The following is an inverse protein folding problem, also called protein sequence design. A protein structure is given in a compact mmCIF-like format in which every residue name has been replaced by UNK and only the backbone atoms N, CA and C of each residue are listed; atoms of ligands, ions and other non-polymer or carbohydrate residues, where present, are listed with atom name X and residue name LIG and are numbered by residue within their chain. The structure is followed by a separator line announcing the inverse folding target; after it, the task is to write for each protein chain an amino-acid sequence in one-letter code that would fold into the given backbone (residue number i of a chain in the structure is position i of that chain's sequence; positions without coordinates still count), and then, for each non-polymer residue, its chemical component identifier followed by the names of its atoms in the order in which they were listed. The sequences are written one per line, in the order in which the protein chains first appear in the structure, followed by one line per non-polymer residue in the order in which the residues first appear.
data_IF_254105942169
#
_entry.id   IF_254105942169
#
_cell.length_a   1.000
_cell.length_b   1.000
_cell.length_c   1.000
_cell.angle_alpha   90.00
_cell.angle_beta   90.00
_cell.angle_gamma   90.00
#
_symmetry.space_group_name_H-M   'P 1'
#
loop_
_entity.id
_entity.type
_entity.pdbx_description
1 polymer ?
#
# COMPACT_ATOMS: atom_id res chain seq x y z
N UNK A 1 -2.22 -3.72 -45.43
CA UNK A 1 -3.29 -3.27 -44.22
C UNK A 1 -3.21 -3.29 -43.27
N UNK A 2 -3.66 -2.63 -42.64
CA UNK A 2 -2.89 -1.53 -41.94
C UNK A 2 -2.84 -1.09 -40.50
N UNK A 3 -1.41 -0.83 -39.62
CA UNK A 3 -1.02 -1.25 -38.18
C UNK A 3 -2.31 -0.37 -37.67
N UNK A 4 -2.97 0.70 -38.32
CA UNK A 4 -4.03 1.41 -37.20
C UNK A 4 -5.49 0.97 -37.30
N UNK A 5 -5.49 -0.83 -37.75
CA UNK A 5 -6.76 -1.55 -37.72
C UNK A 5 -6.94 -2.07 -36.55
N UNK A 6 -5.72 -2.68 -35.83
CA UNK A 6 -5.45 -3.73 -35.14
C UNK A 6 -5.57 -2.66 -33.20
N UNK A 7 -5.34 -1.54 -33.47
CA UNK A 7 -5.12 -0.43 -32.13
C UNK A 7 -6.78 -0.81 -32.14
N UNK A 8 -7.43 -0.69 -32.98
CA UNK A 8 -8.67 0.12 -32.90
C UNK A 8 -10.14 -1.37 -32.10
N UNK A 9 -9.34 -2.57 -32.66
CA UNK A 9 -9.92 -3.38 -32.29
C UNK A 9 -9.59 -4.51 -30.90
N UNK A 10 -8.74 -3.76 -29.69
CA UNK A 10 -8.19 -4.06 -28.36
C UNK A 10 -8.58 -3.06 -27.62
N UNK A 11 -9.85 -2.00 -27.88
CA UNK A 11 -10.29 -0.60 -26.97
C UNK A 11 -11.27 -1.29 -26.76
N UNK A 12 -12.32 -2.14 -27.83
CA UNK A 12 -13.70 -2.81 -27.95
C UNK A 12 -14.49 -3.65 -26.45
N UNK A 13 -13.07 -3.96 -25.76
CA UNK A 13 -13.68 -5.19 -24.66
C UNK A 13 -13.48 -4.82 -23.28
N UNK A 14 -13.69 -3.89 -22.95
CA UNK A 14 -14.26 -3.53 -21.68
C UNK A 14 -15.49 -2.79 -21.13
N UNK A 15 -16.32 -3.30 -21.48
CA UNK A 15 -17.97 -2.50 -21.26
C UNK A 15 -19.16 -3.34 -21.44
N UNK A 16 -18.82 -5.05 -20.64
CA UNK A 16 -19.94 -5.71 -20.63
C UNK A 16 -20.26 -5.68 -19.14
N UNK A 17 -21.33 -4.38 -19.21
CA UNK A 17 -22.20 -4.86 -17.88
C UNK A 17 -23.35 -5.47 -17.97
N UNK A 18 -22.56 -6.57 -16.62
CA UNK A 18 -23.57 -7.30 -16.44
C UNK A 18 -25.05 -6.81 -15.84
N UNK A 19 -26.18 -6.74 -16.38
CA UNK A 19 -26.98 -6.20 -16.13
C UNK A 19 -27.86 -7.61 -15.57
N UNK A 20 -28.03 -8.04 -14.25
CA UNK A 20 -28.66 -9.46 -13.91
C UNK A 20 -29.96 -8.80 -14.06
N UNK A 21 -31.04 -9.49 -14.55
CA UNK A 21 -32.47 -9.27 -14.16
C UNK A 21 -32.65 -9.35 -13.00
N UNK A 22 -33.34 -8.36 -11.97
CA UNK A 22 -34.13 -8.91 -11.09
C UNK A 22 -35.25 -9.81 -11.53
N UNK A 23 -35.56 -10.98 -11.21
CA UNK A 23 -36.83 -11.87 -11.20
C UNK A 23 -37.38 -11.38 -9.71
N UNK A 24 -38.50 -10.53 -9.79
CA UNK A 24 -39.09 -10.84 -9.06
C UNK A 24 -39.94 -12.10 -8.23
N UNK A 25 -39.32 -12.41 -7.35
CA UNK A 25 -40.31 -13.49 -6.69
C UNK A 25 -41.99 -13.49 -6.25
N UNK A 26 -42.77 -13.73 -7.59
CA UNK A 26 -43.56 -13.67 -6.96
C UNK A 26 -43.98 -14.52 -5.91
N UNK A 27 -44.99 -14.26 -5.10
CA UNK A 27 -45.22 -14.82 -3.82
C UNK A 27 -46.44 -15.94 -3.97
N UNK A 28 -46.00 -16.70 -4.09
CA UNK A 28 -47.18 -18.36 -4.11
C UNK A 28 -47.16 -19.06 -2.50
N UNK A 29 -48.53 -18.51 -2.62
CA UNK A 29 -48.96 -18.94 -1.15
C UNK A 29 -48.70 -18.58 0.36
N UNK A 30 -49.40 -17.96 0.88
CA UNK A 30 -49.54 -17.69 2.48
C UNK A 30 -49.99 -19.18 3.01
N UNK A 31 -49.04 -19.65 3.75
CA UNK A 31 -49.37 -20.60 4.52
C UNK A 31 -50.06 -20.28 5.98
N UNK A 32 -51.13 -20.09 6.35
CA UNK A 32 -50.99 -19.90 7.63
C UNK A 32 -50.28 -20.07 8.26
N UNK A 33 -49.76 -18.91 9.01
CA UNK A 33 -48.89 -18.89 10.17
C UNK A 33 -49.18 -19.61 11.93
N UNK A 34 -48.43 -20.77 11.85
CA UNK A 34 -48.77 -21.37 12.94
C UNK A 34 -48.53 -20.82 14.20
N UNK A 35 -49.15 -20.84 14.97
CA UNK A 35 -48.88 -19.57 16.41
C UNK A 35 -47.57 -19.80 16.85
N UNK A 36 -46.76 -18.97 17.13
CA UNK A 36 -45.34 -19.25 18.23
C UNK A 36 -45.65 -19.46 19.10
N UNK A 37 -45.46 -20.63 19.79
CA UNK A 37 -45.37 -21.66 20.82
C UNK A 37 -44.83 -20.67 22.09
N UNK A 38 -43.52 -20.04 21.17
CA UNK A 38 -42.87 -19.35 22.79
C UNK A 38 -42.59 -18.04 22.13
N UNK A 39 -42.49 -17.20 22.66
CA UNK A 39 -42.09 -16.01 22.51
C UNK A 39 -41.30 -15.32 23.26
N UNK A 40 -39.66 -15.76 22.59
CA UNK A 40 -38.82 -15.47 23.28
C UNK A 40 -38.28 -14.14 23.98
N UNK A 41 -38.78 -13.94 25.05
CA UNK A 41 -38.31 -12.55 25.74
C UNK A 41 -36.87 -12.71 25.51
N UNK A 42 -36.39 -12.29 24.62
CA UNK A 42 -35.32 -12.03 24.35
C UNK A 42 -35.06 -10.22 24.79
N UNK A 43 -34.35 -9.91 26.07
CA UNK A 43 -34.17 -8.71 26.19
C UNK A 43 -33.17 -8.27 24.92
N UNK A 44 -33.59 -7.30 24.52
CA UNK A 44 -32.42 -6.49 23.02
C UNK A 44 -31.69 -5.87 24.27
N UNK A 45 -30.21 -6.30 24.20
CA UNK A 45 -29.15 -5.80 24.85
C UNK A 45 -29.06 -4.52 23.64
N UNK A 46 -29.18 -3.64 24.50
CA UNK A 46 -28.63 -2.01 23.52
C UNK A 46 -26.79 -2.24 23.49
N UNK A 47 -26.85 -2.75 22.16
CA UNK A 47 -25.48 -3.01 21.51
C UNK A 47 -24.84 -1.56 21.16
N UNK A 48 -24.89 -1.04 22.34
CA UNK A 48 -23.94 0.35 21.90
C UNK A 48 -23.37 0.07 20.20
N UNK A 49 -23.37 0.50 19.34
CA UNK A 49 -22.25 0.05 18.30
C UNK A 49 -20.77 1.22 18.71
N UNK A 50 -19.48 0.23 18.79
CA UNK A 50 -18.46 0.76 18.79
C UNK A 50 -18.62 1.90 18.46
N UNK A 51 -18.41 3.06 19.20
CA UNK A 51 -18.51 4.43 18.50
C UNK A 51 -17.03 4.52 17.09
N UNK A 52 -17.30 4.62 16.15
CA UNK A 52 -16.29 5.11 14.87
C UNK A 52 -15.98 5.86 15.63
N UNK A 53 -13.66 5.36 16.09
CA UNK A 53 -13.09 6.20 16.28
C UNK A 53 -12.85 6.98 15.15
N UNK A 54 -12.96 8.50 15.51
CA UNK A 54 -13.10 9.49 14.60
C UNK A 54 -11.27 9.67 14.28
N UNK A 55 -10.89 8.77 14.69
CA UNK A 55 -8.78 9.16 14.62
C UNK A 55 -9.16 8.78 13.24
N UNK A 56 -8.85 9.55 11.87
CA UNK A 56 -8.80 10.08 10.61
C UNK A 56 -7.47 9.89 10.38
N UNK A 57 -6.85 9.69 11.34
CA UNK A 57 -4.68 10.61 11.43
C UNK A 57 -4.21 9.44 11.75
N UNK A 58 -3.38 8.81 10.87
CA UNK A 58 -2.42 7.65 11.73
C UNK A 58 -0.79 8.19 10.88
N UNK A 59 0.02 7.97 12.05
CA UNK A 59 1.11 8.30 11.47
C UNK A 59 2.29 7.76 12.45
N UNK A 60 3.90 7.44 11.76
CA UNK A 60 4.51 6.15 12.61
C UNK A 60 5.68 6.53 11.61
N UNK A 61 6.36 5.34 12.26
CA UNK A 61 7.92 5.07 11.60
C UNK A 61 7.82 3.71 10.60
N UNK A 62 8.90 3.98 9.90
CA UNK A 62 9.31 2.13 9.52
C UNK A 62 11.04 2.17 9.37
N UNK A 63 11.22 0.78 9.42
CA UNK A 63 12.76 0.17 9.15
C UNK A 63 12.57 -1.11 7.94
N UNK A 64 13.61 -0.79 7.32
CA UNK A 64 13.34 -2.05 6.37
C UNK A 64 14.90 -2.31 5.64
N UNK A 65 15.02 -2.68 4.47
CA UNK A 65 15.41 -2.60 3.64
C UNK A 65 15.05 -2.31 2.16
N UNK A 66 16.23 -1.37 1.03
CA UNK A 66 15.77 -1.48 -0.04
C UNK A 66 17.29 -1.86 -1.30
N UNK A 67 16.72 -2.03 -1.83
CA UNK A 67 17.47 -2.82 -3.04
C UNK A 67 17.68 -1.30 -4.35
N UNK A 68 18.57 -1.06 -3.85
CA UNK A 68 18.59 0.48 -5.37
C UNK A 68 19.44 -0.16 -6.24
N UNK A 69 18.79 -0.04 -7.32
CA UNK A 69 19.30 -0.46 -8.40
C UNK A 69 20.77 -0.18 -8.85
N UNK A 70 21.25 -1.14 -9.18
CA UNK A 70 23.05 -1.16 -9.53
C UNK A 70 23.87 -0.91 -8.14
N UNK A 71 23.56 -0.62 -7.12
CA UNK A 71 24.10 -0.61 -6.06
C UNK A 71 24.15 -1.32 -4.75
N UNK A 72 23.19 -2.35 -4.84
CA UNK A 72 22.67 -3.71 -4.01
C UNK A 72 21.52 -2.62 -2.91
N UNK A 73 21.43 -4.19 -1.86
CA UNK A 73 20.93 -3.68 -0.83
C UNK A 73 21.36 -3.01 0.22
N UNK A 74 20.42 -1.85 1.19
CA UNK A 74 20.95 -1.33 2.15
C UNK A 74 19.84 -1.20 3.09
N UNK A 75 20.42 -0.43 3.93
CA UNK A 75 19.12 -0.62 5.10
C UNK A 75 18.66 0.96 5.24
N UNK A 76 17.18 0.71 4.67
CA UNK A 76 16.25 1.91 5.37
C UNK A 76 15.15 2.11 6.39
N UNK A 77 15.08 3.53 6.52
CA UNK A 77 14.37 4.19 7.80
C UNK A 77 13.39 4.93 7.21
N UNK A 78 12.26 5.22 7.91
CA UNK A 78 11.96 6.47 7.97
C UNK A 78 10.06 6.92 8.51
N UNK A 79 9.57 7.60 8.36
CA UNK A 79 8.62 8.15 8.65
C UNK A 79 7.20 8.29 7.34
N UNK A 80 6.13 8.35 8.24
CA UNK A 80 5.00 8.02 7.30
C UNK A 80 4.36 8.91 8.26
N UNK A 81 2.48 9.54 7.47
CA UNK A 81 1.46 10.09 7.85
C UNK A 81 0.72 9.59 6.79
N UNK A 82 -0.52 9.56 7.29
CA UNK A 82 -1.78 9.15 6.65
C UNK A 82 -2.96 9.73 6.90
N UNK A 83 -4.12 10.36 6.21
CA UNK A 83 -5.10 10.97 6.46
C UNK A 83 -6.37 9.75 5.85
N UNK A 84 -7.09 9.02 6.52
CA UNK A 84 -8.11 8.17 6.19
C UNK A 84 -9.29 8.94 5.60
N UNK A 85 -9.75 9.13 4.81
CA UNK A 85 -11.09 9.25 4.26
C UNK A 85 -12.38 8.70 4.52
N UNK A 86 -11.83 7.47 4.38
CA UNK A 86 -13.14 6.20 4.27
C UNK A 86 -12.28 5.11 5.02
N UNK A 87 -12.84 4.54 5.24
CA UNK A 87 -12.22 3.03 5.62
C UNK A 87 -11.38 2.25 4.97
N UNK A 88 -11.53 2.26 3.66
CA UNK A 88 -11.14 2.10 2.26
C UNK A 88 -9.81 2.91 1.93
N UNK A 89 -10.18 3.98 1.73
CA UNK A 89 -9.32 5.00 1.34
C UNK A 89 -8.52 6.25 2.09
N UNK A 90 -6.76 5.99 1.79
CA UNK A 90 -6.51 7.23 2.41
C UNK A 90 -5.26 7.77 1.50
N UNK A 91 -4.59 8.65 2.36
CA UNK A 91 -3.85 9.61 0.92
C UNK A 91 -2.60 9.62 2.36
N UNK A 92 -1.16 9.40 1.80
CA UNK A 92 -0.15 8.49 2.65
C UNK A 92 1.36 10.17 2.10
N UNK A 93 1.49 10.52 3.36
CA UNK A 93 2.95 11.09 3.03
C UNK A 93 4.11 10.27 3.47
N UNK A 94 5.28 9.82 2.64
CA UNK A 94 6.27 9.48 3.03
C UNK A 94 7.40 9.84 2.89
N UNK A 95 8.72 9.77 3.94
CA UNK A 95 9.83 10.45 3.83
C UNK A 95 10.82 8.86 4.32
N UNK A 96 11.37 8.80 3.60
CA UNK A 96 12.85 7.33 3.65
C UNK A 96 14.03 8.26 3.43
N UNK A 97 14.61 7.51 3.96
CA UNK A 97 16.15 7.44 3.62
C UNK A 97 17.30 6.43 3.80
N UNK A 98 18.41 6.09 3.12
CA UNK A 98 19.19 4.42 2.68
C UNK A 98 20.81 5.20 2.65
N UNK A 99 21.70 4.37 2.99
CA UNK A 99 22.89 4.85 2.18
C UNK A 99 22.73 3.62 0.80
N UNK A 100 23.30 4.64 -0.05
CA UNK A 100 23.54 3.16 -0.94
C UNK A 100 24.99 2.02 -0.96
N UNK A 101 25.38 1.39 -1.13
CA UNK A 101 26.19 0.64 -1.52
C UNK A 101 27.16 0.94 -2.54
N UNK A 102 28.39 0.20 -2.67
CA UNK A 102 29.77 0.14 -3.94
C UNK A 102 28.83 -0.87 -4.76
N UNK A 103 28.54 -0.29 -6.07
CA UNK A 103 28.65 -1.00 -7.46
C UNK A 103 29.33 -1.90 -7.33
N UNK A 104 29.17 -2.53 -8.38
CA UNK A 104 29.84 -4.02 -8.89
C UNK A 104 31.32 -3.75 -9.33
N UNK A 105 31.28 -2.97 -10.50
CA UNK A 105 32.30 -2.15 -11.05
C UNK A 105 32.98 -0.99 -9.76
N UNK A 106 33.04 -0.86 -8.66
CA UNK A 106 33.88 -0.32 -8.00
C UNK A 106 34.62 -1.28 -7.01
N UNK A 107 34.03 -2.47 -6.68
CA UNK A 107 34.28 -3.27 -6.25
C UNK A 107 35.12 -4.35 -7.03
N UNK A 108 35.26 -4.23 -8.31
CA UNK A 108 36.43 -5.21 -9.11
C UNK A 108 37.29 -3.88 -9.57
N UNK A 109 37.21 -2.93 -9.87
CA UNK A 109 38.05 -1.64 -10.21
C UNK A 109 38.77 -1.77 -9.46
N UNK A 110 38.59 -1.62 -7.88
CA UNK A 110 39.44 -1.43 -6.60
C UNK A 110 40.04 -0.21 -6.72
N UNK A 111 39.53 0.73 -6.97
CA UNK A 111 40.14 2.17 -7.18
C UNK A 111 39.62 3.37 -7.69
N UNK A 112 37.91 3.31 -8.15
CA UNK A 112 37.25 4.17 -8.65
C UNK A 112 35.92 3.87 -8.13
N UNK A 113 35.79 5.41 -7.53
CA UNK A 113 34.91 5.49 -6.57
C UNK A 113 33.74 6.35 -7.99
N UNK A 114 32.28 5.86 -7.52
CA UNK A 114 31.70 6.56 -8.86
C UNK A 114 30.91 7.83 -7.87
N UNK A 115 30.59 7.20 -6.53
CA UNK A 115 30.18 8.38 -5.92
C UNK A 115 30.54 8.57 -4.93
N UNK A 116 30.64 9.87 -4.21
CA UNK A 116 31.17 10.23 -2.90
C UNK A 116 29.85 9.60 -1.56
N UNK A 117 30.84 9.77 -0.33
CA UNK A 117 30.26 9.14 0.43
C UNK A 117 28.83 10.19 0.76
N UNK A 118 28.70 11.66 0.56
CA UNK A 118 27.31 11.89 0.18
C UNK A 118 26.58 12.37 -0.80
N UNK A 119 26.84 11.50 -2.10
CA UNK A 119 25.97 11.41 -3.19
C UNK A 119 25.90 9.76 -3.07
N UNK A 120 25.93 8.74 -2.28
CA UNK A 120 25.21 7.81 -2.02
C UNK A 120 24.20 8.05 -1.31
N UNK A 121 23.36 9.01 -0.14
CA UNK A 121 22.55 9.21 0.26
C UNK A 121 21.42 9.25 -0.62
N UNK A 122 20.37 8.37 -0.15
CA UNK A 122 19.18 7.71 -1.09
C UNK A 122 18.39 8.71 -0.19
N UNK A 123 17.12 9.67 -0.57
CA UNK A 123 16.54 9.77 0.26
C UNK A 123 15.77 10.10 -0.75
N UNK A 124 14.01 9.61 -0.02
CA UNK A 124 12.73 10.03 -1.24
C UNK A 124 11.80 10.26 -0.03
N UNK A 125 11.11 11.16 -1.11
CA UNK A 125 10.08 11.38 -0.23
C UNK A 125 8.51 11.53 -1.77
N UNK A 126 7.34 11.20 -0.92
CA UNK A 126 6.44 10.48 -2.00
C UNK A 126 5.07 10.78 -1.06
N UNK A 127 3.89 11.42 -1.87
CA UNK A 127 2.65 11.28 -1.76
C UNK A 127 2.22 10.39 -2.55
N UNK A 128 0.89 9.46 -2.03
CA UNK A 128 0.43 8.47 -2.46
C UNK A 128 -0.79 8.21 -1.67
N UNK A 129 -1.63 7.45 -2.28
CA UNK A 129 -3.03 7.23 -2.45
C UNK A 129 -3.09 6.05 -2.25
N UNK A 130 -3.78 5.38 -0.86
CA UNK A 130 -4.04 4.20 -0.89
C UNK A 130 -5.17 3.86 -0.63
N UNK A 131 -5.43 2.38 -1.07
CA UNK A 131 -6.79 1.29 -1.09
C UNK A 131 -6.77 0.29 -0.36
N UNK A 132 -7.18 -0.12 0.68
CA UNK A 132 -7.78 -1.02 1.57
C UNK A 132 -8.43 -2.40 0.28
N UNK A 133 -8.02 -2.91 -0.28
CA UNK A 133 -8.48 -3.81 -1.15
C UNK A 133 -9.32 -5.05 0.00
N UNK A 134 -8.15 -5.60 0.51
CA UNK A 134 -9.19 -6.89 1.51
C UNK A 134 -8.85 -6.59 2.91
N UNK A 135 -9.98 -6.27 3.40
CA UNK A 135 -10.49 -6.64 4.87
C UNK A 135 -10.09 -7.68 5.45
N UNK A 136 -9.64 -8.13 6.85
CA UNK A 136 -9.54 -9.32 7.35
C UNK A 136 -9.38 -8.94 8.97
N UNK A 137 -9.05 -10.23 9.02
CA UNK A 137 -8.91 -10.86 10.74
C UNK A 137 -7.32 -11.32 10.78
N UNK A 138 -6.45 -11.25 11.97
CA UNK A 138 -5.49 -12.40 11.95
C UNK A 138 -5.76 -12.55 13.27
N UNK A 139 -5.55 -13.82 13.47
CA UNK A 139 -5.31 -14.52 14.82
C UNK A 139 -4.52 -14.53 15.36
N UNK A 140 -3.91 -14.55 16.60
CA UNK A 140 -2.80 -14.62 17.35
C UNK A 140 -3.01 -15.43 18.54
N UNK A 141 -2.14 -16.37 18.77
CA UNK A 141 -2.33 -17.54 19.85
C UNK A 141 -3.66 -18.22 19.87
N UNK A 142 -4.37 -18.33 18.80
CA UNK A 142 -5.93 -19.16 18.52
C UNK A 142 -6.85 -18.20 19.56
N UNK A 143 -6.70 -17.35 19.85
CA UNK A 143 -8.24 -16.24 20.97
C UNK A 143 -8.20 -15.16 20.86
N UNK A 144 -7.46 -14.22 20.24
CA UNK A 144 -7.59 -12.65 19.56
C UNK A 144 -7.25 -12.70 17.90
N UNK A 145 -8.61 -11.87 17.56
CA UNK A 145 -8.74 -11.95 16.46
C UNK A 145 -8.31 -10.59 16.79
N UNK A 146 -7.40 -9.90 15.59
CA UNK A 146 -6.81 -8.57 15.28
C UNK A 146 -7.30 -8.41 14.19
N UNK A 147 -7.75 -6.87 13.61
CA UNK A 147 -8.34 -6.32 12.71
C UNK A 147 -6.97 -6.21 11.36
N UNK A 148 -7.43 -6.59 10.35
CA UNK A 148 -5.96 -6.33 8.92
C UNK A 148 -6.82 -5.90 7.71
N UNK A 149 -5.91 -5.12 6.64
CA UNK A 149 -5.93 -5.40 5.79
C UNK A 149 -4.72 -5.21 4.88
N UNK A 150 -4.67 -6.34 3.82
CA UNK A 150 -3.79 -5.65 2.55
C UNK A 150 -4.51 -4.78 1.80
N UNK A 151 -3.56 -3.63 1.14
CA UNK A 151 -3.53 -2.28 1.00
C UNK A 151 -2.93 -1.96 -0.37
N UNK A 152 -3.34 -1.61 -1.26
CA UNK A 152 -1.94 -0.83 -2.56
C UNK A 152 -1.69 0.60 -2.02
N UNK A 153 -0.87 1.33 -2.40
CA UNK A 153 -0.53 2.36 -2.52
C UNK A 153 0.37 2.53 -4.44
N UNK A 154 -0.50 4.00 -4.77
CA UNK A 154 0.41 4.64 -5.93
C UNK A 154 0.43 6.49 -5.51
N UNK A 155 1.39 6.53 -6.06
CA UNK A 155 2.10 8.17 -5.71
C UNK A 155 3.10 8.85 -6.44
N UNK A 156 2.98 9.72 -5.99
CA UNK A 156 4.51 10.40 -6.97
C UNK A 156 5.02 11.76 -5.81
N UNK A 157 6.24 11.52 -6.16
CA UNK A 157 7.29 12.29 -5.09
C UNK A 157 8.43 12.29 -5.98
N UNK A 158 9.63 12.89 -4.93
CA UNK A 158 11.16 13.10 -5.74
C UNK A 158 12.22 12.18 -4.49
N UNK A 159 13.46 12.00 -5.50
CA UNK A 159 14.03 10.89 -5.00
C UNK A 159 15.51 11.62 -5.19
N UNK A 160 16.09 12.09 -4.03
CA UNK A 160 17.58 12.56 -4.25
C UNK A 160 18.55 11.83 -4.25
N UNK A 161 18.99 11.77 -5.41
CA UNK A 161 20.40 10.20 -5.31
C UNK A 161 21.59 10.89 -6.21
N UNK A 162 22.72 10.50 -5.81
CA UNK A 162 23.88 10.88 -6.65
C UNK A 162 23.49 12.71 -7.02
N UNK A 163 23.08 13.35 -5.68
CA UNK A 163 23.45 14.92 -6.28
C UNK A 163 22.16 15.72 -6.88
N UNK A 164 21.58 14.50 -6.99
CA UNK A 164 20.05 15.11 -8.80
C UNK A 164 19.12 14.79 -7.80
N UNK A 165 18.32 15.48 -7.73
CA UNK A 165 16.69 15.20 -7.67
C UNK A 165 15.89 14.45 -8.66
N UNK A 166 15.42 13.14 -8.34
CA UNK A 166 14.54 12.56 -9.70
C UNK A 166 13.24 12.21 -9.44
N UNK A 167 12.35 12.78 -10.50
CA UNK A 167 10.88 12.57 -10.07
C UNK A 167 10.96 11.07 -10.36
N UNK A 168 9.76 10.82 -8.85
CA UNK A 168 9.78 9.44 -9.05
C UNK A 168 8.57 9.00 -8.51
N UNK A 169 7.97 7.66 -9.16
CA UNK A 169 6.75 7.39 -9.06
C UNK A 169 6.79 6.22 -8.31
N UNK A 170 5.92 6.34 -7.06
CA UNK A 170 6.06 5.15 -6.15
C UNK A 170 4.86 4.12 -5.94
N UNK A 171 4.53 2.96 -6.20
CA UNK A 171 3.81 1.75 -6.28
C UNK A 171 4.04 0.70 -5.23
N UNK A 172 3.27 0.69 -4.17
CA UNK A 172 3.39 -0.41 -3.18
C UNK A 172 2.04 -1.16 -3.05
N UNK A 173 2.63 -2.03 -2.08
CA UNK A 173 1.69 -3.08 -1.31
C UNK A 173 2.28 -3.16 -0.11
N UNK A 174 0.88 -3.56 0.90
CA UNK A 174 1.16 -3.69 2.58
C UNK A 174 0.28 -4.75 3.01
N UNK A 175 0.75 -5.25 3.84
CA UNK A 175 -0.10 -5.67 5.03
C UNK A 175 -0.37 -4.92 6.15
N UNK A 176 -1.57 -4.06 6.81
CA UNK A 176 -1.51 -3.37 8.18
C UNK A 176 -2.47 -4.40 9.13
N UNK A 177 -2.17 -4.43 10.48
CA UNK A 177 -2.73 -5.39 11.28
C UNK A 177 -2.80 -4.51 12.42
N UNK A 178 -3.97 -4.06 13.12
CA UNK A 178 -4.28 -3.08 14.14
C UNK A 178 -4.19 -3.92 15.42
N UNK A 179 -2.71 -3.58 15.96
CA UNK A 179 -2.71 -4.38 17.18
C UNK A 179 -3.07 -4.07 18.83
N UNK A 180 -4.17 -2.75 18.22
CA UNK A 180 -5.07 -2.25 19.32
C UNK A 180 -6.04 -1.31 18.88
N UNK A 181 -6.55 -0.45 19.46
CA UNK A 181 -7.66 0.41 18.87
C UNK A 181 -6.62 1.94 18.09
N UNK A 182 -5.42 1.41 18.57
CA UNK A 182 -4.65 3.10 18.61
C UNK A 182 -3.19 2.72 17.45
N UNK A 183 -3.00 1.61 17.70
CA UNK A 183 -1.65 0.95 16.85
C UNK A 183 -1.69 -0.34 16.11
N UNK A 184 -1.27 0.72 14.82
CA UNK A 184 -0.65 -0.57 13.50
C UNK A 184 0.33 -1.10 13.52
N UNK A 185 0.49 -2.27 12.76
CA UNK A 185 1.75 -2.54 12.70
C UNK A 185 1.90 -3.07 11.17
N UNK A 186 3.00 -2.48 10.05
CA UNK A 186 2.62 -2.85 8.56
C UNK A 186 3.66 -3.31 8.07
N UNK A 187 3.20 -4.13 7.19
CA UNK A 187 4.91 -5.09 6.33
C UNK A 187 4.33 -4.18 5.20
N UNK A 188 5.32 -3.56 4.53
CA UNK A 188 5.47 -2.97 2.90
C UNK A 188 6.19 -4.03 1.95
N UNK A 189 6.18 -3.75 0.70
CA UNK A 189 6.97 -3.74 -0.25
C UNK A 189 6.29 -2.71 -1.56
N UNK A 190 7.37 -1.42 -1.73
CA UNK A 190 7.20 -0.42 -2.57
C UNK A 190 8.51 -0.46 -3.55
N UNK A 191 7.72 -0.11 -4.88
CA UNK A 191 8.76 -0.07 -6.16
C UNK A 191 8.36 1.37 -6.23
N UNK A 192 10.15 2.07 -6.13
CA UNK A 192 10.58 3.54 -6.68
C UNK A 192 10.89 3.65 -7.48
N UNK A 193 10.40 4.05 -8.62
CA UNK A 193 10.56 4.11 -10.02
C UNK A 193 11.36 5.41 -10.76
N UNK A 194 12.27 5.66 -10.95
CA UNK A 194 12.53 6.69 -11.52
C UNK A 194 13.59 6.98 -12.55
N UNK A 195 14.00 7.60 -13.02
CA UNK A 195 14.90 8.16 -14.70
C UNK A 195 16.65 8.49 -13.76
N UNK A 196 17.21 7.50 -14.10
CA UNK A 196 18.32 8.66 -13.84
C UNK A 196 19.77 8.30 -15.26
N UNK A 197 20.74 8.98 -15.25
CA UNK A 197 21.52 9.04 -16.46
C UNK A 197 23.07 8.82 -15.85
N UNK A 198 23.20 8.17 -14.82
CA UNK A 198 24.18 7.99 -13.64
C UNK A 198 25.63 7.04 -14.75
N UNK A 199 25.03 6.57 -15.16
CA UNK A 199 25.98 5.36 -16.45
C UNK A 199 25.87 5.82 -17.68
N UNK A 200 25.75 6.78 -18.11
CA UNK A 200 25.90 8.19 -19.02
C UNK A 200 24.66 7.12 -20.52
N UNK A 201 23.60 6.60 -19.83
CA UNK A 201 22.03 6.67 -20.59
C UNK A 201 21.45 6.63 -19.82
N UNK A 202 20.20 7.57 -20.30
CA UNK A 202 19.11 8.18 -19.48
C UNK A 202 18.23 6.51 -18.94
N UNK A 203 18.21 5.81 -18.03
CA UNK A 203 17.75 4.64 -17.77
C UNK A 203 17.01 4.11 -16.53
N UNK A 204 15.58 3.81 -16.70
CA UNK A 204 14.35 4.03 -16.02
C UNK A 204 15.11 3.08 -14.89
N UNK A 205 14.96 3.45 -13.89
CA UNK A 205 15.02 2.27 -12.50
C UNK A 205 14.01 1.79 -11.48
N UNK A 206 13.97 0.42 -10.61
CA UNK A 206 13.35 0.29 -10.09
C UNK A 206 14.16 0.07 -8.41
N UNK A 207 13.64 0.31 -7.87
CA UNK A 207 14.32 0.32 -6.52
C UNK A 207 13.29 -0.38 -5.27
N UNK A 208 13.34 -1.85 -5.77
CA UNK A 208 12.50 -2.29 -4.21
C UNK A 208 12.79 -2.40 -3.04
N UNK A 209 11.84 -1.69 -2.03
CA UNK A 209 11.88 -1.37 -0.34
C UNK A 209 11.17 -2.35 0.18
N UNK A 210 11.09 -2.76 1.29
CA UNK A 210 10.68 -3.86 1.85
C UNK A 210 10.74 -3.34 3.34
N UNK A 211 9.59 -2.87 3.76
CA UNK A 211 9.52 -2.13 5.56
C UNK A 211 9.11 -3.24 6.55
N UNK A 212 9.62 -2.53 7.53
CA UNK A 212 8.00 -2.86 9.35
C UNK A 212 7.98 -1.81 9.34
N UNK A 213 6.62 -1.29 9.87
CA UNK A 213 6.19 -0.29 10.51
C UNK A 213 5.47 0.03 11.18
N UNK A 214 5.55 0.68 12.53
CA UNK A 214 4.32 0.86 13.53
C UNK A 214 4.01 2.08 13.60
N UNK A 215 2.85 2.59 13.79
CA UNK A 215 1.78 3.92 13.92
C UNK A 215 0.81 3.68 14.36
N UNK A 216 0.71 4.88 14.81
CA UNK A 216 -0.55 5.29 16.15
C UNK A 216 -1.48 6.35 15.32
N UNK A 217 -3.02 5.43 15.69
CA UNK A 217 -4.11 6.23 15.58
C UNK A 217 -4.25 7.25 16.07
N UNK A 218 -4.54 8.88 15.90
CA UNK A 218 -5.09 10.03 16.58
C UNK A 218 -5.96 10.86 16.24
#
# INVERSE_FOLDING_TARGET
MDRELRVLLLSGIVLAAFTVPAQAQQAAGAEPATPQVVEPRVKRRDVNPPGLDTENWEAGLFVGTISIEDFGASVSYGGRIAYHFTEDVFAEATIGTAKAGKTSYEDLSGSAELLTDSERQFTHYDLSVGWNALPGEVFFGGTRAMPSAVYFTLGAGSTRFAGDDHFTVALGAGLRVLANDWIAVHLDARNLAFETDLLGESKLTHNLQFTFGVTAFF
#
